data_IF_662506335219
#
_entry.id   IF_662506335219
#
_cell.length_a   1.000
_cell.length_b   1.000
_cell.length_c   1.000
_cell.angle_alpha   90.00
_cell.angle_beta   90.00
_cell.angle_gamma   90.00
#
_symmetry.space_group_name_H-M   'P 1'
#
loop_
_entity.id
_entity.type
_entity.pdbx_description
1 polymer ?
#
# COMPACT_ATOMS: atom_id res chain seq x y z
N UNK A 1 -9.03 16.62 -0.31
CA UNK A 1 -8.92 15.18 0.20
C UNK A 1 -8.83 15.14 1.60
N UNK A 2 -8.77 14.31 2.52
CA UNK A 2 -8.43 14.44 4.21
C UNK A 2 -7.16 15.21 4.44
N UNK A 3 -6.09 14.70 3.94
CA UNK A 3 -4.85 15.39 4.00
C UNK A 3 -4.48 16.48 3.69
N UNK A 4 -5.54 17.07 3.01
CA UNK A 4 -5.59 18.43 2.28
C UNK A 4 -6.18 19.32 3.44
N UNK A 5 -7.16 18.81 4.20
CA UNK A 5 -7.89 19.52 5.29
C UNK A 5 -7.04 18.96 6.93
N UNK A 6 -6.44 18.45 6.94
CA UNK A 6 -5.51 17.72 8.22
C UNK A 6 -4.44 17.22 8.37
N UNK A 7 -3.47 17.85 6.96
CA UNK A 7 -2.20 17.58 7.02
C UNK A 7 -1.24 18.06 7.94
N UNK A 8 -2.04 19.16 8.85
CA UNK A 8 -0.52 19.72 10.54
C UNK A 8 -1.08 18.32 10.83
N UNK A 9 -1.86 17.91 11.13
CA UNK A 9 -2.05 16.43 12.66
C UNK A 9 -1.83 15.85 11.77
N UNK A 10 -1.58 15.18 11.08
CA UNK A 10 -1.03 14.06 10.06
C UNK A 10 0.68 14.25 10.23
N UNK A 11 0.85 14.94 10.00
CA UNK A 11 2.48 15.32 10.16
C UNK A 11 2.95 15.68 11.73
N UNK A 12 2.42 16.14 12.22
CA UNK A 12 2.64 15.85 14.07
C UNK A 12 2.57 14.52 14.42
N UNK A 13 1.85 13.50 14.02
CA UNK A 13 1.66 12.26 14.53
C UNK A 13 2.74 11.19 13.95
N UNK A 14 3.55 11.97 12.60
CA UNK A 14 4.42 11.48 12.11
C UNK A 14 5.89 11.92 12.95
N UNK A 15 5.80 13.15 12.75
CA UNK A 15 7.03 14.01 13.65
C UNK A 15 6.99 13.43 15.44
N UNK A 16 6.30 12.89 16.36
CA UNK A 16 6.10 12.70 17.21
C UNK A 16 6.07 11.11 17.10
N UNK A 17 6.35 10.18 16.30
CA UNK A 17 6.96 9.08 16.31
C UNK A 17 5.67 7.89 17.02
N UNK A 18 4.58 8.67 16.45
CA UNK A 18 3.14 7.95 16.74
C UNK A 18 2.75 6.76 15.71
N UNK A 19 3.12 6.29 14.46
CA UNK A 19 2.93 5.72 13.24
C UNK A 19 4.24 4.60 13.27
N UNK A 20 3.51 3.39 13.15
CA UNK A 20 4.07 2.30 12.83
C UNK A 20 4.51 2.06 11.48
N UNK A 21 3.34 1.84 10.64
CA UNK A 21 3.17 1.76 9.68
C UNK A 21 2.37 2.19 8.76
N UNK A 22 2.97 2.90 7.91
CA UNK A 22 2.08 3.91 6.93
C UNK A 22 1.91 3.80 5.53
N UNK A 23 0.56 3.72 5.02
CA UNK A 23 -0.38 3.23 3.94
C UNK A 23 -0.44 4.53 3.72
N UNK A 24 -0.36 4.95 2.40
CA UNK A 24 -0.22 5.96 1.08
C UNK A 24 -0.43 5.66 -0.16
N UNK A 25 -1.38 6.43 -0.80
CA UNK A 25 -1.23 6.34 -2.12
C UNK A 25 0.03 7.55 -2.97
N UNK A 26 0.09 7.90 -4.25
CA UNK A 26 1.06 8.85 -4.87
C UNK A 26 1.09 10.26 -4.11
N UNK A 27 -0.77 10.63 -4.50
CA UNK A 27 -0.85 11.87 -3.76
C UNK A 27 -1.17 12.06 -2.33
N UNK A 28 -1.13 11.24 -1.62
CA UNK A 28 -1.06 11.63 -0.25
C UNK A 28 0.08 11.48 0.49
N UNK A 29 1.33 10.60 -0.07
CA UNK A 29 2.30 10.88 0.13
C UNK A 29 3.09 12.29 -0.78
N UNK A 30 2.74 12.19 -1.53
CA UNK A 30 3.32 13.76 -2.42
C UNK A 30 2.57 15.09 -0.85
N UNK A 31 1.22 14.95 -0.94
CA UNK A 31 0.80 16.09 0.29
C UNK A 31 1.49 15.74 1.66
N UNK A 32 1.98 14.50 2.16
CA UNK A 32 2.45 14.82 3.37
C UNK A 32 3.73 15.27 3.22
N UNK A 33 4.88 14.74 1.75
CA UNK A 33 5.82 15.23 1.88
C UNK A 33 6.05 16.55 1.33
N UNK A 34 5.42 17.17 1.44
CA UNK A 34 5.01 18.65 0.66
C UNK A 34 6.10 18.76 -0.22
N UNK A 35 6.05 17.50 -1.63
CA UNK A 35 7.16 17.40 -2.32
C UNK A 35 6.19 16.96 -3.92
N UNK A 36 6.63 17.29 -5.28
CA UNK A 36 5.88 16.61 -6.19
C UNK A 36 6.96 15.13 -6.66
N UNK A 37 8.17 15.12 -6.34
CA UNK A 37 9.25 14.37 -6.33
C UNK A 37 9.20 13.14 -6.13
N UNK A 38 8.45 12.11 -6.18
CA UNK A 38 8.11 10.84 -6.03
C UNK A 38 9.32 10.31 -5.05
N UNK A 39 10.37 10.21 -5.76
CA UNK A 39 11.56 9.61 -4.58
C UNK A 39 12.03 10.28 -3.50
N UNK A 40 12.02 11.43 -3.97
CA UNK A 40 12.17 12.68 -2.50
C UNK A 40 11.23 12.26 -1.30
N UNK A 41 9.74 12.12 -1.77
CA UNK A 41 8.88 12.21 -0.67
C UNK A 41 8.87 10.86 -0.09
N UNK A 42 9.00 9.79 -0.51
CA UNK A 42 9.04 8.47 -0.34
C UNK A 42 10.37 8.58 0.78
N UNK A 43 11.69 9.27 0.46
CA UNK A 43 12.60 9.03 0.94
C UNK A 43 12.19 9.82 2.71
N UNK A 44 12.01 11.04 2.00
CA UNK A 44 11.23 12.11 3.26
C UNK A 44 10.55 11.47 4.29
N UNK A 45 10.17 10.82 4.01
CA UNK A 45 8.64 9.84 4.73
C UNK A 45 9.10 8.49 5.36
N UNK A 46 9.75 7.90 5.06
CA UNK A 46 10.00 6.22 5.25
C UNK A 46 11.48 6.86 6.28
N UNK A 47 12.22 7.82 6.43
CA UNK A 47 12.61 8.42 7.46
C UNK A 47 12.27 8.58 8.80
N UNK A 48 10.51 9.10 8.86
CA UNK A 48 10.13 8.94 9.75
C UNK A 48 9.09 8.20 10.31
N UNK A 49 8.87 6.66 9.49
CA UNK A 49 8.35 5.36 10.22
C UNK A 49 8.92 4.28 10.03
N UNK A 50 9.09 3.14 10.95
CA UNK A 50 9.62 1.66 10.02
C UNK A 50 9.15 1.07 9.21
N UNK A 51 7.80 1.52 8.89
CA UNK A 51 7.04 0.62 7.13
C UNK A 51 6.48 2.21 6.84
N UNK A 52 7.04 2.76 5.54
CA UNK A 52 6.37 3.39 4.94
C UNK A 52 5.89 1.90 3.33
N UNK A 53 4.58 2.15 3.15
CA UNK A 53 3.95 1.32 1.79
C UNK A 53 3.55 2.24 1.24
N UNK A 54 3.39 2.43 -0.29
CA UNK A 54 3.10 3.21 -1.18
C UNK A 54 2.44 2.33 -2.41
N UNK A 55 0.87 3.05 -2.63
CA UNK A 55 0.52 2.63 -3.66
C UNK A 55 0.31 3.42 -5.13
N UNK A 56 0.67 2.87 -6.47
CA UNK A 56 0.68 4.12 -7.30
C UNK A 56 -0.07 3.46 -8.38
N UNK A 57 -1.47 2.42 -7.82
CA UNK A 57 -1.84 2.55 -9.46
C UNK A 57 -1.94 1.26 -10.46
N UNK A 58 -1.41 2.17 -11.23
CA UNK A 58 -1.22 0.59 -12.51
C UNK A 58 0.67 0.02 -12.51
N UNK A 59 1.09 1.80 -12.07
CA UNK A 59 2.33 1.07 -11.58
C UNK A 59 3.03 0.63 -10.64
N UNK A 60 2.10 0.08 -9.68
CA UNK A 60 1.97 -1.53 -8.63
C UNK A 60 1.97 -0.48 -7.23
N UNK A 61 3.01 -0.73 -6.58
CA UNK A 61 3.23 -0.81 -5.62
C UNK A 61 4.89 -0.45 -5.14
N UNK A 62 5.41 0.61 -3.60
CA UNK A 62 6.92 0.16 -3.21
C UNK A 62 6.70 0.20 -1.72
N UNK A 63 7.27 -0.81 -0.95
CA UNK A 63 7.56 -0.84 0.43
C UNK A 63 8.79 -0.41 0.94
N UNK A 64 8.93 0.36 2.13
CA UNK A 64 10.39 0.40 3.16
C UNK A 64 10.14 0.36 4.20
N UNK A 65 11.07 -0.71 4.77
CA UNK A 65 11.18 -1.11 6.13
C UNK A 65 12.54 -1.46 6.12
N UNK A 66 12.71 -0.52 7.72
CA UNK A 66 14.46 -0.48 8.09
C UNK A 66 15.52 -0.58 6.95
N UNK A 67 14.87 0.20 6.06
CA UNK A 67 15.89 0.67 4.78
C UNK A 67 15.77 -0.35 3.84
N UNK A 68 15.33 -1.30 4.55
CA UNK A 68 14.82 -2.40 3.14
C UNK A 68 13.79 -1.87 2.50
N UNK A 69 14.35 -1.85 0.88
CA UNK A 69 13.02 -1.54 -0.30
C UNK A 69 12.49 -2.64 -1.03
N UNK A 70 11.27 -2.80 -1.58
CA UNK A 70 11.19 -3.96 -2.09
C UNK A 70 9.62 -3.02 -3.09
N UNK A 71 9.69 -3.61 -3.90
CA UNK A 71 8.82 -2.94 -5.13
C UNK A 71 8.09 -4.41 -5.85
N UNK A 72 6.70 -3.73 -6.64
CA UNK A 72 5.68 -5.07 -7.30
C UNK A 72 4.75 -3.98 -8.20
N UNK A 73 4.94 -4.84 -9.23
CA UNK A 73 4.47 -4.56 -10.40
C UNK A 73 2.83 -4.71 -9.85
N UNK A 74 1.66 -3.74 -10.89
CA UNK A 74 0.64 -3.70 -10.70
C UNK A 74 0.24 -5.10 -11.25
N UNK A 75 -0.42 -5.89 -10.55
CA UNK A 75 -1.01 -7.44 -11.66
C UNK A 75 -2.19 -7.89 -12.52
N UNK A 76 -1.81 -8.12 -13.56
CA UNK A 76 -2.37 -7.77 -14.85
C UNK A 76 -3.82 -7.98 -14.34
N UNK A 77 -4.91 -6.95 -14.70
CA UNK A 77 -6.28 -7.19 -14.62
C UNK A 77 -7.02 -6.98 -16.28
N UNK A 78 -7.94 -8.02 -16.76
CA UNK A 78 -8.65 -7.57 -18.22
C UNK A 78 -9.41 -6.29 -18.14
N UNK A 79 -9.95 -6.02 -16.59
CA UNK A 79 -11.34 -5.13 -16.61
C UNK A 79 -11.10 -4.48 -15.01
N UNK A 80 -10.91 -3.35 -15.15
CA UNK A 80 -11.07 -2.61 -13.94
C UNK A 80 -12.96 -2.06 -13.90
N UNK A 81 -13.59 -2.91 -13.10
CA UNK A 81 -14.66 -2.55 -13.08
C UNK A 81 -15.08 -1.57 -11.83
N UNK A 82 -14.21 -1.53 -10.77
CA UNK A 82 -14.94 -0.13 -9.38
C UNK A 82 -13.31 -0.46 -8.74
N UNK A 83 -13.04 0.76 -8.77
CA UNK A 83 -11.45 1.30 -7.60
C UNK A 83 -11.46 1.03 -5.82
N UNK A 84 -13.29 1.36 -5.72
CA UNK A 84 -13.51 1.22 -4.40
C UNK A 84 -12.71 0.69 -3.55
N UNK A 85 -12.14 0.56 -2.75
CA UNK A 85 -11.86 -0.88 -1.68
C UNK A 85 -10.66 -1.33 -2.24
N UNK A 86 -9.82 -0.60 -3.27
CA UNK A 86 -8.56 -1.29 -3.56
C UNK A 86 -7.32 -1.38 -2.53
N UNK A 87 -6.91 -0.15 -1.88
CA UNK A 87 -6.90 0.47 -0.74
C UNK A 87 -6.27 -0.29 0.24
N UNK A 88 -7.68 -0.86 0.66
CA UNK A 88 -7.70 -1.31 2.14
C UNK A 88 -7.77 -2.75 1.86
N UNK A 89 -8.05 -3.40 0.37
CA UNK A 89 -7.58 -4.88 0.65
C UNK A 89 -6.21 -4.91 0.01
N UNK A 90 -5.64 -3.97 -0.59
CA UNK A 90 -4.30 -3.74 -0.24
C UNK A 90 -3.02 -3.67 0.82
N UNK A 91 -3.65 -2.93 1.60
CA UNK A 91 -3.62 -3.39 3.43
C UNK A 91 -3.62 -4.58 4.08
N UNK A 92 -4.77 -5.04 3.27
CA UNK A 92 -5.04 -5.96 4.48
C UNK A 92 -4.19 -7.27 3.85
N UNK A 93 -4.06 -7.25 2.43
CA UNK A 93 -3.19 -8.33 1.66
C UNK A 93 -1.44 -8.19 2.76
N UNK A 94 -1.16 -7.08 2.67
CA UNK A 94 0.05 -6.82 3.08
C UNK A 94 0.13 -7.10 4.79
N UNK A 95 -0.63 -6.73 5.56
CA UNK A 95 -0.86 -6.82 6.82
C UNK A 95 -0.96 -8.28 7.13
N UNK A 96 -1.39 -8.83 6.25
CA UNK A 96 -1.96 -10.72 6.57
C UNK A 96 -0.32 -11.26 5.93
N UNK A 97 0.46 -10.79 5.45
CA UNK A 97 1.89 -11.60 5.03
C UNK A 97 2.59 -10.88 5.90
N UNK A 98 2.75 -9.78 6.49
CA UNK A 98 3.79 -9.68 7.45
C UNK A 98 3.02 -10.24 8.82
N UNK A 99 1.65 -10.36 9.36
CA UNK A 99 1.15 -11.11 10.51
C UNK A 99 1.78 -12.58 10.42
N UNK A 100 1.98 -13.00 9.37
CA UNK A 100 2.51 -14.71 8.73
C UNK A 100 3.67 -14.88 8.55
N UNK A 101 4.72 -13.65 9.25
CA UNK A 101 5.94 -13.41 9.49
C UNK A 101 6.80 -13.74 7.80
N UNK A 102 5.90 -13.14 6.70
CA UNK A 102 6.35 -13.11 5.14
C UNK A 102 7.24 -11.99 5.02
N UNK A 103 8.36 -12.09 4.34
CA UNK A 103 9.12 -10.94 3.55
C UNK A 103 8.52 -9.73 3.42
N UNK A 104 9.39 -8.65 3.28
CA UNK A 104 8.33 -7.43 2.60
C UNK A 104 8.35 -7.83 1.40
N UNK A 105 8.76 -8.06 0.07
CA UNK A 105 8.44 -8.42 -1.02
C UNK A 105 7.35 -9.66 -1.39
N UNK A 106 7.07 -10.66 -0.69
CA UNK A 106 6.09 -11.45 -0.36
C UNK A 106 5.18 -10.71 -0.22
N UNK A 107 4.71 -9.74 1.23
CA UNK A 107 4.10 -9.17 1.85
C UNK A 107 3.47 -7.96 0.73
N UNK A 108 4.57 -7.26 -0.04
CA UNK A 108 3.91 -6.22 -0.78
C UNK A 108 3.28 -6.75 -2.00
N UNK A 109 3.59 -7.84 -2.60
CA UNK A 109 3.06 -8.96 -3.50
C UNK A 109 1.46 -9.64 -3.29
N UNK A 110 1.49 -9.99 -1.71
CA UNK A 110 0.27 -10.03 -1.72
C UNK A 110 -0.73 -9.37 -1.54
N UNK A 111 -0.43 -7.69 -1.28
CA UNK A 111 -1.09 -6.74 -1.30
C UNK A 111 -1.72 -6.65 -2.62
N UNK A 112 -0.97 -6.77 -3.52
CA UNK A 112 -1.30 -6.09 -5.44
C UNK A 112 -2.42 -7.59 -5.64
N UNK A 113 -2.29 -8.54 -5.27
CA UNK A 113 -2.83 -9.86 -5.39
C UNK A 113 -4.09 -9.53 -5.20
N UNK A 114 -4.65 -9.60 -3.72
CA UNK A 114 -5.65 -8.70 -2.90
C UNK A 114 -6.60 -7.37 -3.75
N UNK A 115 -5.83 -6.57 -4.10
CA UNK A 115 -5.95 -4.92 -5.03
C UNK A 115 -6.45 -6.12 -6.17
N UNK A 116 -5.87 -6.88 -6.41
CA UNK A 116 -6.50 -7.18 -8.15
C UNK A 116 -7.44 -7.55 -8.64
N UNK A 117 -7.71 -8.33 -7.13
CA UNK A 117 -9.45 -9.25 -7.12
C UNK A 117 -10.28 -8.16 -6.84
N UNK A 118 -10.91 -7.54 -6.02
CA UNK A 118 -12.09 -6.57 -5.73
C UNK A 118 -11.90 -5.52 -6.83
N UNK A 119 -10.81 -4.84 -7.72
CA UNK A 119 -11.22 -4.12 -8.71
C UNK A 119 -11.84 -4.60 -9.78
N UNK A 120 -11.93 -6.27 -10.16
CA UNK A 120 -12.28 -6.97 -10.93
C UNK A 120 -13.97 -7.27 -10.87
N UNK A 121 -14.20 -6.99 -9.92
CA UNK A 121 -15.79 -7.19 -9.57
C UNK A 121 -16.52 -6.01 -9.12
N UNK A 122 -17.75 -5.65 -9.11
CA UNK A 122 -18.51 -4.62 -8.44
C UNK A 122 -18.96 -4.94 -6.57
N UNK A 123 -18.49 -4.32 -5.92
CA UNK A 123 -18.41 -4.25 -4.84
C UNK A 123 -17.23 -4.53 -3.62
N UNK A 124 -16.92 -4.14 -2.52
CA UNK A 124 -15.99 -3.82 -1.86
C UNK A 124 -15.39 -5.20 -0.76
N UNK A 125 -16.19 -6.45 -1.60
CA UNK A 125 -15.70 -7.37 -0.81
C UNK A 125 -15.05 -8.83 -1.51
N UNK A 126 -14.46 -9.55 -1.44
CA UNK A 126 -13.77 -9.99 -2.38
C UNK A 126 -14.71 -11.55 -2.50
N UNK A 127 -14.54 -11.87 -4.18
CA UNK A 127 -16.10 -13.13 -4.67
C UNK A 127 -15.11 -14.16 -4.77
N UNK A 128 -13.73 -14.27 -4.14
CA UNK A 128 -13.73 -15.71 -4.53
C UNK A 128 -12.50 -15.71 -2.95
N UNK A 129 -12.20 -17.12 -2.69
CA UNK A 129 -11.45 -17.65 -1.71
C UNK A 129 -9.90 -17.10 -1.66
N UNK A 130 -9.96 -16.16 -0.65
CA UNK A 130 -8.73 -15.37 -0.98
C UNK A 130 -7.49 -15.86 0.05
N UNK A 131 -7.77 -17.36 0.52
CA UNK A 131 -6.82 -17.82 0.99
C UNK A 131 -6.05 -19.22 0.00
N UNK A 132 -7.24 -20.00 -1.25
CA UNK A 132 -6.51 -20.24 -2.17
C UNK A 132 -5.96 -19.63 -3.17
N UNK A 133 -6.36 -18.05 -3.53
CA UNK A 133 -5.61 -17.16 -4.14
C UNK A 133 -4.08 -16.40 -3.78
N UNK A 134 -4.15 -16.38 -2.60
CA UNK A 134 -3.11 -16.16 -1.80
C UNK A 134 -2.29 -17.44 -2.30
N UNK A 135 -2.06 -18.66 -1.94
CA UNK A 135 -0.68 -19.91 -2.30
C UNK A 135 -0.83 -20.42 -3.10
N UNK A 136 -1.37 -19.74 -4.49
CA UNK A 136 -1.04 -19.72 -5.68
C UNK A 136 -0.05 -18.60 -6.19
N UNK A 137 0.08 -17.80 -5.64
CA UNK A 137 0.62 -16.54 -5.73
C UNK A 137 2.41 -16.41 -4.58
N UNK A 138 2.30 -17.05 -3.85
CA UNK A 138 3.55 -16.94 -3.02
C UNK A 138 4.08 -18.39 -2.54
N UNK A 139 3.93 -19.69 -3.55
CA UNK A 139 4.09 -20.83 -3.32
C UNK A 139 5.22 -20.76 -4.38
#
# INVERSE_FOLDING_TARGET
FCISRHGGDFRQLLSDGLIDILFANESELAALAETEDFDAAVAKIAAQVPTLVVTRGEHGACAIQNGARAEVKAEPIAKVVDTTGAGDLFAAGFLHGQAQGYDLQASLKLGAVCAAEIISHVGARPMVDMKALAAKHIG
#
